data_IF_700291795362
#
_entry.id   IF_700291795362
#
_cell.length_a   1.000
_cell.length_b   1.000
_cell.length_c   1.000
_cell.angle_alpha   90.00
_cell.angle_beta   90.00
_cell.angle_gamma   90.00
#
_symmetry.space_group_name_H-M   'P 1'
#
loop_
_entity.id
_entity.type
_entity.pdbx_description
1 polymer ?
#
# COMPACT_ATOMS: atom_id res chain seq x y z
N UNK A 1 -11.34 9.24 -14.80
CA UNK A 1 -11.71 8.07 -14.65
C UNK A 1 -10.40 7.19 -13.12
N UNK A 2 -9.38 7.28 -14.52
CA UNK A 2 -8.40 6.78 -13.20
C UNK A 2 -8.23 7.49 -11.96
N UNK A 3 -7.98 8.18 -12.05
CA UNK A 3 -7.61 9.13 -10.49
C UNK A 3 -8.71 8.59 -9.62
N UNK A 4 -10.05 8.90 -9.85
CA UNK A 4 -11.46 8.27 -9.26
C UNK A 4 -11.38 6.81 -8.81
N UNK A 5 -11.08 5.97 -9.73
CA UNK A 5 -10.72 4.67 -9.03
C UNK A 5 -9.57 4.16 -8.46
N UNK A 6 -8.47 5.18 -8.73
CA UNK A 6 -7.01 4.65 -7.51
C UNK A 6 -7.75 5.38 -6.19
N UNK A 7 -8.41 6.59 -6.32
CA UNK A 7 -8.67 7.44 -5.35
C UNK A 7 -9.85 6.69 -4.33
N UNK A 8 -10.51 5.81 -4.90
CA UNK A 8 -11.76 5.21 -4.39
C UNK A 8 -10.86 3.69 -3.76
N UNK A 9 -10.07 3.35 -4.54
CA UNK A 9 -9.70 1.92 -4.50
C UNK A 9 -8.43 1.78 -3.04
N UNK A 10 -7.36 3.12 -2.88
CA UNK A 10 -6.86 3.16 -2.01
C UNK A 10 -7.80 3.98 -0.85
N UNK A 11 -8.35 5.01 -1.01
CA UNK A 11 -9.32 5.66 0.05
C UNK A 11 -10.43 4.32 0.99
N UNK A 12 -10.65 3.28 -0.06
CA UNK A 12 -11.50 2.74 0.76
C UNK A 12 -10.76 1.33 1.51
N UNK A 13 -9.22 1.19 0.85
CA UNK A 13 -8.66 -0.15 1.64
C UNK A 13 -8.13 0.35 3.36
N UNK A 14 -7.66 2.09 3.81
CA UNK A 14 -7.48 2.54 4.66
C UNK A 14 -8.61 2.14 5.69
N UNK A 15 -9.62 2.58 5.72
CA UNK A 15 -10.36 2.71 6.62
C UNK A 15 -11.03 1.18 6.97
N UNK A 16 -11.18 0.16 6.06
CA UNK A 16 -11.27 -1.04 5.79
C UNK A 16 -10.58 -2.36 7.09
N UNK A 17 -8.94 -1.42 6.86
CA UNK A 17 -8.09 -2.12 7.66
C UNK A 17 -7.97 -1.54 9.14
N UNK A 18 -8.79 -0.51 9.32
CA UNK A 18 -8.97 0.39 10.66
C UNK A 18 -10.03 -0.72 11.36
N UNK A 19 -11.19 -0.44 10.85
CA UNK A 19 -11.81 -1.53 11.42
C UNK A 19 -11.85 -3.01 11.49
N UNK A 20 -10.98 -3.57 10.39
CA UNK A 20 -10.73 -5.15 11.00
C UNK A 20 -10.08 -5.07 12.26
N UNK A 21 -8.66 -4.06 12.45
CA UNK A 21 -8.46 -3.96 13.71
C UNK A 21 -9.26 -3.81 14.84
N UNK A 22 -10.13 -3.42 14.78
CA UNK A 22 -10.99 -2.91 15.68
C UNK A 22 -12.25 -4.33 16.02
N UNK A 23 -12.41 -4.63 15.06
CA UNK A 23 -13.04 -5.52 14.91
C UNK A 23 -12.67 -7.05 15.70
N UNK A 24 -11.48 -7.11 15.47
CA UNK A 24 -10.20 -8.19 15.95
C UNK A 24 -10.04 -8.16 17.44
N UNK A 25 -9.60 -6.75 17.70
CA UNK A 25 -9.16 -6.74 19.26
C UNK A 25 -11.04 -6.32 20.18
N UNK A 26 -11.13 -6.76 21.29
CA UNK A 26 -12.20 -6.44 21.75
C UNK A 26 -12.23 -5.37 22.98
N UNK A 27 -11.08 -4.47 22.82
CA UNK A 27 -10.45 -3.76 23.75
C UNK A 27 -9.87 -2.70 22.72
N UNK A 28 -10.58 -1.33 22.76
CA UNK A 28 -9.95 0.20 21.91
C UNK A 28 -8.56 0.00 22.05
N UNK A 29 -8.04 0.10 23.18
CA UNK A 29 -6.40 0.24 23.07
C UNK A 29 -5.45 -0.63 22.53
N UNK A 30 -6.06 -1.73 22.64
CA UNK A 30 -5.29 -2.86 21.85
C UNK A 30 -5.31 -2.68 20.18
N UNK A 31 -6.53 -2.30 19.43
CA UNK A 31 -7.09 -2.10 18.53
C UNK A 31 -5.76 -0.91 17.90
N UNK A 32 -5.85 0.25 19.10
CA UNK A 32 -5.46 1.06 18.35
C UNK A 32 -3.82 1.04 18.51
N UNK A 33 -3.22 0.23 19.38
CA UNK A 33 -1.70 0.11 19.37
C UNK A 33 -1.17 -0.92 17.61
N UNK A 34 -2.43 -1.95 17.96
CA UNK A 34 -2.86 -2.61 16.64
C UNK A 34 -2.75 -1.87 15.11
N UNK A 35 -2.89 -1.14 14.99
CA UNK A 35 -3.56 0.16 14.01
C UNK A 35 -2.08 0.62 13.71
N UNK A 36 -1.66 1.08 14.89
CA UNK A 36 -0.13 2.00 14.84
C UNK A 36 0.92 0.94 14.14
N UNK A 37 1.23 -0.48 14.58
CA UNK A 37 2.42 -1.21 14.07
C UNK A 37 1.77 -1.29 12.56
N UNK A 38 0.29 -1.43 12.62
CA UNK A 38 0.07 -1.68 11.36
C UNK A 38 0.68 -0.78 9.96
N UNK A 39 0.22 0.59 10.35
CA UNK A 39 0.26 1.75 9.71
C UNK A 39 2.04 2.13 9.87
N UNK A 40 2.72 2.31 10.88
CA UNK A 40 3.92 2.28 10.74
C UNK A 40 4.70 0.99 9.98
N UNK A 41 4.66 0.04 10.25
CA UNK A 41 4.88 -0.75 9.14
C UNK A 41 4.81 -0.92 7.73
N UNK A 42 3.81 -0.37 7.55
CA UNK A 42 2.63 -0.07 5.97
C UNK A 42 3.74 0.80 5.45
N UNK A 43 3.62 1.74 6.19
CA UNK A 43 4.38 2.99 5.38
C UNK A 43 5.91 2.84 5.42
N UNK A 44 6.80 2.51 6.37
CA UNK A 44 8.25 2.17 6.09
C UNK A 44 7.97 1.24 4.61
N UNK A 45 7.42 0.28 4.51
CA UNK A 45 7.14 -0.51 3.34
C UNK A 45 7.17 -0.09 2.02
N UNK A 46 5.76 0.85 2.54
CA UNK A 46 5.30 2.09 1.05
C UNK A 46 6.53 2.71 0.64
N UNK A 47 6.92 3.37 1.81
CA UNK A 47 8.22 4.66 1.35
C UNK A 47 9.78 3.89 0.52
N UNK A 48 9.72 2.63 0.11
CA UNK A 48 10.09 1.74 -0.33
C UNK A 48 9.71 2.12 -2.13
N UNK A 49 8.49 1.76 -2.03
CA UNK A 49 8.17 2.45 -3.00
C UNK A 49 9.12 3.50 -4.34
N UNK A 50 8.78 4.78 -4.03
CA UNK A 50 9.09 5.90 -5.04
C UNK A 50 10.69 5.76 -4.90
N UNK A 51 11.75 4.91 -3.97
CA UNK A 51 13.14 4.74 -4.20
C UNK A 51 13.12 3.82 -5.33
N UNK A 52 12.34 2.00 -5.03
CA UNK A 52 12.34 1.27 -6.15
C UNK A 52 12.43 2.12 -7.70
N UNK A 53 11.17 2.84 -7.46
CA UNK A 53 10.65 3.39 -8.96
C UNK A 53 11.55 4.84 -9.47
N UNK A 54 12.64 5.42 -8.66
CA UNK A 54 13.35 6.12 -8.89
C UNK A 54 14.99 5.26 -9.08
N UNK A 55 15.35 4.13 -8.51
CA UNK A 55 16.27 3.59 -9.33
C UNK A 55 15.80 2.92 -10.61
N UNK A 56 14.62 2.33 -10.92
CA UNK A 56 14.23 1.19 -12.26
C UNK A 56 14.26 2.29 -13.05
N UNK A 57 13.94 3.57 -12.76
CA UNK A 57 14.58 4.93 -14.11
C UNK A 57 15.47 4.80 -14.11
N UNK A 58 16.43 5.08 -13.23
CA UNK A 58 17.71 5.72 -13.57
C UNK A 58 18.52 4.46 -14.27
N UNK A 59 18.19 3.59 -14.24
CA UNK A 59 18.53 2.30 -15.19
C UNK A 59 18.33 2.23 -16.55
N UNK A 60 17.09 2.54 -16.91
CA UNK A 60 16.40 2.07 -17.76
C UNK A 60 16.15 3.63 -18.58
N UNK A 61 16.26 4.63 -17.93
CA UNK A 61 15.96 5.87 -18.53
C UNK A 61 14.55 6.30 -19.30
N UNK A 62 13.46 5.02 -18.41
CA UNK A 62 12.30 5.37 -18.51
C UNK A 62 11.39 5.14 -17.40
N UNK A 63 10.18 4.84 -17.67
CA UNK A 63 9.69 4.19 -16.73
C UNK A 63 9.08 2.74 -16.97
N UNK A 64 8.86 2.30 -18.24
CA UNK A 64 8.36 1.13 -18.67
C UNK A 64 8.93 -0.10 -17.68
N UNK A 65 9.89 -0.18 -16.98
CA UNK A 65 10.56 -1.38 -16.24
C UNK A 65 9.85 -1.32 -14.56
N UNK A 66 9.15 0.21 -14.16
CA UNK A 66 8.63 0.35 -13.19
C UNK A 66 7.43 0.29 -13.08
N UNK A 67 7.03 0.39 -14.55
CA UNK A 67 5.04 -0.21 -14.85
C UNK A 67 5.27 -1.67 -15.09
N UNK A 68 5.92 -2.38 -15.64
CA UNK A 68 6.06 -3.88 -15.40
C UNK A 68 6.04 -4.28 -13.86
N UNK A 69 6.88 -3.72 -13.34
CA UNK A 69 7.35 -4.31 -11.77
C UNK A 69 5.35 -4.19 -11.16
N UNK A 70 4.87 -2.96 -11.15
CA UNK A 70 3.89 -2.46 -10.88
C UNK A 70 3.02 -3.73 -11.44
N UNK A 71 2.65 -4.01 -12.57
CA UNK A 71 1.88 -4.86 -13.03
C UNK A 71 1.93 -6.34 -12.47
N UNK A 72 3.18 -6.68 -12.04
CA UNK A 72 3.72 -7.94 -11.48
C UNK A 72 3.07 -7.55 -10.27
N UNK A 73 3.36 -7.02 -9.52
CA UNK A 73 3.28 -6.78 -7.77
C UNK A 73 1.38 -7.11 -7.59
N UNK A 74 0.68 -6.03 -9.12
CA UNK A 74 -0.82 -6.74 -9.04
C UNK A 74 -1.12 -8.19 -9.24
N UNK A 75 -0.53 -8.91 -10.48
CA UNK A 75 -0.44 -10.23 -10.38
C UNK A 75 -0.56 -10.21 -9.79
N UNK A 76 0.31 -10.76 -9.04
CA UNK A 76 0.45 -11.89 -7.20
C UNK A 76 -0.41 -10.62 -6.55
N UNK A 77 -0.64 -10.01 -6.37
CA UNK A 77 -1.78 -9.63 -5.22
C UNK A 77 -3.16 -10.74 -5.87
N UNK A 78 -3.18 -10.52 -6.54
CA UNK A 78 -4.99 -11.28 -7.37
C UNK A 78 -4.45 -13.24 -7.46
N UNK A 79 -3.28 -13.24 -7.61
CA UNK A 79 -3.11 -14.71 -7.69
C UNK A 79 -3.08 -15.35 -6.15
#
# INVERSE_FOLDING_TARGET
LWAIACGGGLGGAFPRCLVLALDHAGQPAVAGRLVAVMQGIGFIIAGLSPWLSGMLRSLSGNYTLDWSWHAICVLLLMA
#
